data_IF_139945333033
#
_entry.id   IF_139945333033
#
_cell.length_a   1.000
_cell.length_b   1.000
_cell.length_c   1.000
_cell.angle_alpha   90.00
_cell.angle_beta   90.00
_cell.angle_gamma   90.00
#
_symmetry.space_group_name_H-M   'P 1'
#
loop_
_entity.id
_entity.type
_entity.pdbx_description
1 polymer ?
#
# COMPACT_ATOMS: atom_id res chain seq x y z
N UNK A 1 1.54 -18.98 -21.08
CA UNK A 1 0.34 -18.19 -20.17
C UNK A 1 -0.30 -17.11 -20.25
N UNK A 2 -1.34 -17.04 -21.06
CA UNK A 2 -1.77 -15.87 -21.43
C UNK A 2 -3.22 -15.74 -20.73
N UNK A 3 -4.19 -16.47 -19.93
CA UNK A 3 -5.59 -16.61 -19.72
C UNK A 3 -5.94 -14.95 -19.00
N UNK A 4 -7.20 -14.85 -19.41
CA UNK A 4 -8.14 -14.02 -18.87
C UNK A 4 -7.61 -13.66 -17.60
N UNK A 5 -7.42 -14.51 -16.64
CA UNK A 5 -7.29 -14.45 -14.85
C UNK A 5 -5.72 -14.33 -14.81
N UNK A 6 -4.82 -14.62 -15.88
CA UNK A 6 -3.44 -13.97 -15.67
C UNK A 6 -3.25 -12.21 -16.02
N UNK A 7 -4.21 -12.27 -17.01
CA UNK A 7 -3.94 -10.68 -16.96
C UNK A 7 -4.81 -10.17 -15.84
N UNK A 8 -5.93 -10.05 -15.68
CA UNK A 8 -6.86 -9.56 -14.49
C UNK A 8 -5.84 -9.52 -13.60
N UNK A 9 -4.74 -10.78 -12.87
CA UNK A 9 -4.44 -10.41 -11.59
C UNK A 9 -3.11 -9.87 -11.65
N UNK A 10 -2.22 -9.81 -12.98
CA UNK A 10 -1.19 -8.93 -13.17
C UNK A 10 -1.74 -7.50 -12.89
N UNK A 11 -2.45 -6.72 -13.87
CA UNK A 11 -3.07 -5.53 -13.61
C UNK A 11 -4.05 -5.12 -12.44
N UNK A 12 -4.47 -6.00 -11.89
CA UNK A 12 -5.20 -5.95 -10.58
C UNK A 12 -4.17 -5.56 -9.59
N UNK A 13 -2.96 -6.36 -9.45
CA UNK A 13 -1.72 -5.77 -8.47
C UNK A 13 -1.11 -4.96 -8.60
N UNK A 14 -0.65 -4.63 -10.26
CA UNK A 14 -0.02 -2.91 -10.68
C UNK A 14 -1.02 -2.30 -10.46
N UNK A 15 -2.19 -1.88 -10.16
CA UNK A 15 -3.35 -1.15 -10.00
C UNK A 15 -3.17 -0.58 -8.50
N UNK A 16 -3.24 -1.86 -7.54
CA UNK A 16 -2.98 -1.75 -6.32
C UNK A 16 -2.06 -1.40 -6.22
N UNK A 17 -0.85 -1.37 -6.35
CA UNK A 17 0.78 -1.15 -5.93
C UNK A 17 0.33 0.70 -6.54
N UNK A 18 0.25 0.72 -7.82
CA UNK A 18 0.15 2.13 -7.76
C UNK A 18 -0.62 2.99 -7.51
N UNK A 19 -1.54 3.02 -7.13
CA UNK A 19 -2.92 3.71 -5.72
C UNK A 19 -2.06 3.71 -4.54
N UNK A 20 -1.49 3.14 -4.04
CA UNK A 20 -0.65 3.42 -2.85
C UNK A 20 0.57 4.18 -2.81
N UNK A 21 1.40 3.50 -3.86
CA UNK A 21 2.12 5.00 -4.57
C UNK A 21 1.85 6.13 -4.88
N UNK A 22 0.61 6.47 -5.18
CA UNK A 22 -0.40 7.80 -5.50
C UNK A 22 -0.41 8.68 -4.03
N UNK A 23 -1.18 7.64 -3.64
CA UNK A 23 -1.98 7.93 -1.86
C UNK A 23 -0.49 9.02 -1.08
N UNK A 24 0.46 7.35 -1.33
CA UNK A 24 2.13 8.13 -0.41
C UNK A 24 2.45 9.72 -1.34
N UNK A 25 2.40 9.10 -1.97
CA UNK A 25 3.49 10.49 -2.99
C UNK A 25 2.45 11.60 -2.71
N UNK A 26 1.17 11.85 -2.56
CA UNK A 26 0.67 13.00 -2.19
C UNK A 26 0.47 13.24 -0.43
N UNK A 27 0.67 12.34 -0.05
CA UNK A 27 1.26 12.40 1.45
C UNK A 27 2.59 13.33 1.70
N UNK A 28 3.46 13.41 0.98
CA UNK A 28 4.94 13.61 1.14
C UNK A 28 6.29 13.27 2.18
N UNK A 29 6.51 14.14 2.96
CA UNK A 29 6.90 13.39 4.15
C UNK A 29 6.72 13.61 5.27
N UNK A 30 4.88 13.51 5.47
CA UNK A 30 4.32 13.26 6.46
C UNK A 30 3.99 11.75 6.63
N UNK A 31 4.19 10.79 5.11
CA UNK A 31 3.83 9.47 5.18
C UNK A 31 2.29 9.01 5.95
N UNK A 32 1.83 7.90 5.47
CA UNK A 32 0.43 7.36 5.93
C UNK A 32 0.65 5.92 6.51
N UNK A 33 -0.25 5.95 7.80
CA UNK A 33 -0.42 4.49 8.83
C UNK A 33 -1.25 3.63 7.49
N UNK A 34 -1.20 2.37 8.19
CA UNK A 34 -1.67 1.32 7.38
C UNK A 34 -3.15 2.00 7.34
N UNK A 35 -3.86 2.27 8.30
CA UNK A 35 -5.05 2.40 8.45
C UNK A 35 -5.58 3.97 7.84
N UNK A 36 -4.47 4.72 7.83
CA UNK A 36 -4.95 6.26 6.92
C UNK A 36 -5.03 5.99 5.29
N UNK A 37 -3.80 4.70 4.81
CA UNK A 37 -3.77 4.53 3.52
C UNK A 37 -5.14 3.60 3.11
N UNK A 38 -5.51 3.06 4.26
CA UNK A 38 -6.97 1.75 3.94
C UNK A 38 -7.87 2.64 3.71
N UNK A 39 -8.27 3.80 4.36
CA UNK A 39 -9.20 4.48 4.34
C UNK A 39 -9.18 5.32 2.91
N UNK A 40 -8.44 5.71 2.58
CA UNK A 40 -7.71 6.64 2.08
C UNK A 40 -8.12 5.89 0.42
N UNK A 41 -7.60 4.83 0.18
CA UNK A 41 -8.22 4.18 -0.96
C UNK A 41 -9.88 3.27 -1.11
N UNK A 42 -9.96 3.67 0.04
CA UNK A 42 -11.37 2.73 -0.01
C UNK A 42 -11.30 1.30 0.01
N UNK A 43 -9.76 1.03 0.13
CA UNK A 43 -9.78 -0.76 0.43
C UNK A 43 -9.00 -0.92 1.84
N UNK A 44 -9.92 -1.33 2.52
CA UNK A 44 -9.56 -1.99 3.90
C UNK A 44 -10.03 -3.29 4.49
N UNK A 45 -9.56 -4.04 4.89
CA UNK A 45 -10.29 -5.14 5.85
C UNK A 45 -9.59 -5.39 6.83
N UNK A 46 -10.28 -5.93 7.72
CA UNK A 46 -10.02 -6.51 9.01
C UNK A 46 -11.19 -6.92 9.84
N UNK A 47 -10.73 -7.79 11.15
CA UNK A 47 -11.62 -8.03 12.04
C UNK A 47 -11.90 -7.10 13.22
N UNK A 48 -13.09 -6.86 13.52
CA UNK A 48 -13.35 -5.88 14.61
C UNK A 48 -12.00 -5.39 15.23
N UNK A 49 -11.48 -4.30 15.59
CA UNK A 49 -10.49 -3.73 15.94
C UNK A 49 -9.12 -3.78 15.07
N UNK A 50 -9.48 -3.54 13.54
CA UNK A 50 -8.42 -2.91 12.70
C UNK A 50 -9.19 -2.60 11.57
N UNK A 51 -10.30 -2.36 11.83
CA UNK A 51 -11.59 -1.93 10.65
C UNK A 51 -10.74 -0.82 9.80
N UNK A 52 -10.60 -0.64 8.64
CA UNK A 52 -9.88 0.22 7.97
C UNK A 52 -8.55 0.49 7.66
N UNK A 53 -8.15 -1.45 7.92
CA UNK A 53 -6.55 -0.92 7.48
C UNK A 53 -6.16 -1.80 6.16
N UNK A 54 -5.23 -1.61 5.26
CA UNK A 54 -4.69 -1.65 4.05
C UNK A 54 -4.10 -2.97 4.18
N UNK A 55 -4.17 -4.02 3.41
CA UNK A 55 -3.08 -5.21 3.67
C UNK A 55 -1.90 -5.29 3.84
N UNK A 56 -1.34 -5.49 4.60
CA UNK A 56 -0.18 -5.80 5.11
C UNK A 56 0.53 -6.67 4.11
N UNK A 57 0.52 -7.50 3.58
CA UNK A 57 1.22 -7.98 2.06
C UNK A 57 1.41 -7.22 1.00
N UNK A 58 -0.09 -6.62 0.66
CA UNK A 58 0.36 -5.46 -0.07
C UNK A 58 1.67 -4.27 0.16
N UNK A 59 2.19 -3.77 1.49
CA UNK A 59 2.86 -3.06 1.63
C UNK A 59 4.07 -3.60 1.90
N UNK A 60 4.17 -4.96 2.25
CA UNK A 60 5.71 -6.29 1.98
C UNK A 60 6.03 -6.04 0.61
N UNK A 61 5.22 -6.22 -0.29
CA UNK A 61 5.42 -6.31 -1.55
C UNK A 61 6.62 -5.09 -2.27
N UNK A 62 5.89 -4.03 -1.65
CA UNK A 62 6.57 -2.37 -2.01
C UNK A 62 7.70 -2.25 -1.40
N UNK A 63 7.82 -2.69 0.09
CA UNK A 63 8.79 -2.96 0.50
C UNK A 63 10.12 -3.37 0.13
N UNK A 64 9.67 -4.75 0.02
CA UNK A 64 10.69 -5.43 -0.99
C UNK A 64 11.06 -5.29 -2.03
N UNK A 65 10.13 -4.31 -2.85
CA UNK A 65 10.97 -3.75 -4.10
C UNK A 65 11.27 -2.42 -4.32
N UNK A 66 11.73 -2.30 -2.95
CA UNK A 66 12.08 -0.96 -2.70
C UNK A 66 11.56 0.21 -2.95
N UNK A 67 10.24 0.29 -3.00
CA UNK A 67 9.57 1.63 -3.45
C UNK A 67 9.01 2.22 -2.28
N UNK A 68 8.73 1.49 -0.78
CA UNK A 68 8.87 2.14 0.00
C UNK A 68 9.39 1.55 1.27
N UNK A 69 9.19 2.13 2.77
CA UNK A 69 10.09 1.84 3.90
C UNK A 69 9.13 2.49 5.09
N UNK A 70 8.76 1.61 5.62
CA UNK A 70 8.13 1.76 6.97
C UNK A 70 8.95 1.85 8.20
N UNK A 71 8.67 3.26 8.54
CA UNK A 71 9.85 4.01 10.28
C UNK A 71 8.95 2.99 11.05
N UNK A 72 9.38 2.48 11.93
CA UNK A 72 9.21 1.38 13.07
C UNK A 72 8.17 2.34 13.88
N UNK A 73 9.44 3.95 14.44
CA UNK A 73 8.31 4.50 15.97
C UNK A 73 7.08 4.95 15.32
N UNK A 74 7.37 5.30 14.38
CA UNK A 74 5.45 5.79 13.66
C UNK A 74 4.48 5.20 13.27
N UNK A 75 5.04 4.05 12.83
CA UNK A 75 4.38 2.57 11.90
C UNK A 75 4.25 3.75 10.39
N UNK A 76 4.39 4.47 9.99
CA UNK A 76 4.19 5.32 8.81
C UNK A 76 5.41 4.62 7.82
N UNK A 77 4.23 4.76 6.61
CA UNK A 77 5.09 4.68 5.54
C UNK A 77 5.28 5.49 4.34
N UNK A 78 6.63 5.35 4.01
CA UNK A 78 6.71 6.56 3.23
C UNK A 78 7.73 5.54 1.47
N UNK A 79 7.26 6.61 1.08
CA UNK A 79 8.57 6.52 -0.68
C UNK A 79 9.83 6.41 -0.03
N UNK A 80 10.17 5.61 -0.44
CA UNK A 80 12.12 5.68 -0.53
C UNK A 80 13.07 6.73 -0.43
N UNK A 81 12.08 7.78 -1.79
CA UNK A 81 12.52 8.74 -2.08
C UNK A 81 12.39 9.98 -0.98
N UNK A 82 11.87 9.95 0.14
CA UNK A 82 11.73 10.79 1.27
C UNK A 82 12.16 10.35 2.39
N UNK A 83 13.07 8.88 2.60
CA UNK A 83 14.09 8.55 3.58
C UNK A 83 15.34 7.71 3.07
#
# INVERSE_FOLDING_TARGET
MNSQAYQLAQSAIADLKSAVYLALEASGDAGLTNAELGRSLGIYGGHVGHEGHISRTLLGLLENEGVVVQVADTKRWFLKKYK
#
